data_IF_622861550552
#
_entry.id   IF_622861550552
#
_cell.length_a   1.000
_cell.length_b   1.000
_cell.length_c   1.000
_cell.angle_alpha   90.00
_cell.angle_beta   90.00
_cell.angle_gamma   90.00
#
_symmetry.space_group_name_H-M   'P 1'
#
loop_
_entity.id
_entity.type
_entity.pdbx_description
1 polymer ?
#
# COMPACT_ATOMS: atom_id res chain seq x y z
N UNK A 1 -33.00 69.07 0.50
CA UNK A 1 -32.00 68.18 -0.12
C UNK A 1 -31.25 66.87 0.51
N UNK A 2 -31.12 66.15 1.36
CA UNK A 2 -30.68 65.35 2.25
C UNK A 2 -31.28 63.83 2.19
N UNK A 3 -32.10 63.37 1.54
CA UNK A 3 -32.35 62.43 1.52
C UNK A 3 -31.41 61.15 0.71
N UNK A 4 -30.63 61.57 0.09
CA UNK A 4 -29.85 60.62 -1.27
C UNK A 4 -28.90 59.93 -0.32
N UNK A 5 -27.90 60.97 0.46
CA UNK A 5 -26.30 60.27 0.91
C UNK A 5 -26.38 59.04 1.76
N UNK A 6 -27.45 58.49 2.31
CA UNK A 6 -27.58 57.28 3.63
C UNK A 6 -27.91 56.31 2.85
N UNK A 7 -28.91 56.18 1.42
CA UNK A 7 -29.41 55.13 0.98
C UNK A 7 -28.06 54.43 0.05
N UNK A 8 -27.21 55.67 -0.21
CA UNK A 8 -26.20 54.75 -1.53
C UNK A 8 -25.09 54.31 -0.37
N UNK A 9 -24.91 54.97 0.80
CA UNK A 9 -23.79 54.57 2.20
C UNK A 9 -24.12 53.08 2.25
N UNK A 10 -25.72 52.45 2.47
CA UNK A 10 -25.98 51.35 2.96
C UNK A 10 -25.87 50.48 1.69
N UNK A 11 -26.11 50.75 0.49
CA UNK A 11 -25.39 49.56 -0.45
C UNK A 11 -24.38 49.54 -0.73
N UNK A 12 -23.54 50.93 -0.86
CA UNK A 12 -21.82 50.12 -0.47
C UNK A 12 -21.19 49.71 0.32
N UNK A 13 -21.96 49.87 1.53
CA UNK A 13 -21.72 49.14 2.46
C UNK A 13 -21.96 47.41 2.51
N UNK A 14 -23.13 47.12 1.75
CA UNK A 14 -23.38 45.54 1.86
C UNK A 14 -22.52 44.86 0.59
N UNK A 15 -22.70 45.81 -0.76
CA UNK A 15 -21.61 45.32 -1.63
C UNK A 15 -19.96 45.13 -1.50
N UNK A 16 -19.45 46.43 -0.46
CA UNK A 16 -18.16 45.57 0.13
C UNK A 16 -18.23 44.40 0.96
N UNK A 17 -18.97 43.88 1.58
CA UNK A 17 -19.28 43.26 2.02
C UNK A 17 -19.04 41.91 1.58
N UNK A 18 -19.90 41.69 0.74
CA UNK A 18 -20.73 40.67 -0.21
C UNK A 18 -19.03 40.60 -1.29
N UNK A 19 -18.72 41.71 -1.38
CA UNK A 19 -17.51 41.26 -2.60
C UNK A 19 -16.40 41.02 -1.67
N UNK A 20 -16.02 40.99 -0.16
CA UNK A 20 -15.33 40.43 0.84
C UNK A 20 -15.41 38.92 0.79
N UNK A 21 -16.76 38.71 1.39
CA UNK A 21 -16.92 37.19 1.55
C UNK A 21 -16.78 36.63 -0.14
N UNK A 22 -17.14 37.01 -1.11
CA UNK A 22 -17.07 36.48 -2.53
C UNK A 22 -15.42 36.37 -2.82
N UNK A 23 -14.50 37.44 -2.52
CA UNK A 23 -13.06 37.45 -2.74
C UNK A 23 -12.15 36.56 -1.53
N UNK A 24 -12.73 36.51 -0.36
CA UNK A 24 -12.02 35.53 0.75
C UNK A 24 -12.82 33.83 0.05
N UNK A 25 -14.51 32.99 -0.32
CA UNK A 25 -14.74 32.29 -0.83
C UNK A 25 -13.53 32.02 -2.34
N UNK A 26 -13.36 32.82 -3.13
CA UNK A 26 -11.96 33.03 -4.43
C UNK A 26 -10.69 32.66 -3.90
N UNK A 27 -10.32 32.97 -2.66
CA UNK A 27 -9.11 32.73 -2.08
C UNK A 27 -8.71 31.39 -1.35
N UNK A 28 -9.68 31.13 -0.59
CA UNK A 28 -9.58 29.55 -0.15
C UNK A 28 -9.94 28.99 -1.36
N UNK A 29 -11.00 28.87 -2.16
CA UNK A 29 -10.51 28.25 -3.30
C UNK A 29 -9.39 28.10 -4.07
N UNK A 30 -8.76 28.97 -4.35
CA UNK A 30 -7.16 29.02 -5.01
C UNK A 30 -6.08 28.26 -3.94
N UNK A 31 -6.32 28.78 -2.37
CA UNK A 31 -5.55 28.03 -1.79
C UNK A 31 -5.51 26.45 -1.32
N UNK A 32 -6.57 26.04 -1.51
CA UNK A 32 -7.15 24.54 -2.03
C UNK A 32 -7.00 23.88 -2.91
N UNK A 33 -6.54 24.67 -4.42
CA UNK A 33 -6.37 23.95 -5.08
C UNK A 33 -5.28 23.85 -5.01
N UNK A 34 -4.13 24.79 -5.02
CA UNK A 34 -2.96 25.00 -4.69
C UNK A 34 -2.41 23.69 -3.97
N UNK A 35 -3.07 23.13 -2.52
CA UNK A 35 -2.71 21.97 -1.99
C UNK A 35 -3.29 20.81 -2.64
N UNK A 36 -4.07 20.62 -3.37
CA UNK A 36 -4.23 19.63 -4.12
C UNK A 36 -3.38 19.06 -5.19
N UNK A 37 -2.67 20.30 -5.83
CA UNK A 37 -1.94 20.47 -7.22
C UNK A 37 -0.90 19.67 -6.20
N UNK A 38 -0.30 20.22 -5.14
CA UNK A 38 0.81 19.99 -4.49
C UNK A 38 0.58 18.38 -4.38
N UNK A 39 -0.06 17.59 -3.77
CA UNK A 39 -0.68 16.32 -3.61
C UNK A 39 -0.45 15.37 -4.73
N UNK A 40 -1.01 15.83 -5.72
CA UNK A 40 -1.35 14.95 -6.94
C UNK A 40 0.48 14.81 -7.51
N UNK A 41 1.17 15.58 -7.01
CA UNK A 41 2.41 15.86 -7.86
C UNK A 41 3.33 14.81 -7.16
N UNK A 42 3.14 14.65 -5.73
CA UNK A 42 3.43 13.84 -4.90
C UNK A 42 2.89 12.47 -5.34
N UNK A 43 2.03 12.13 -5.34
CA UNK A 43 1.16 10.69 -5.52
C UNK A 43 1.61 10.12 -6.41
N UNK A 44 2.01 10.91 -7.85
CA UNK A 44 2.45 11.02 -9.36
C UNK A 44 3.74 10.43 -9.23
N UNK A 45 4.93 11.49 -8.26
CA UNK A 45 6.70 10.89 -8.09
C UNK A 45 6.41 9.37 -7.36
N UNK A 46 5.51 8.99 -6.50
CA UNK A 46 5.63 7.77 -5.69
C UNK A 46 5.32 6.76 -6.41
N UNK A 47 4.15 6.67 -7.43
CA UNK A 47 3.66 5.95 -8.49
C UNK A 47 5.03 5.50 -9.75
N UNK A 48 5.82 6.65 -9.71
CA UNK A 48 7.05 6.18 -10.55
C UNK A 48 7.75 5.62 -10.38
N UNK A 49 7.90 6.16 -8.66
CA UNK A 49 9.54 5.31 -7.94
C UNK A 49 8.91 3.91 -7.60
N UNK A 50 7.53 3.65 -7.71
CA UNK A 50 7.15 2.38 -6.96
C UNK A 50 7.33 1.00 -7.72
N UNK A 51 6.87 2.19 -9.68
CA UNK A 51 6.70 1.48 -10.81
C UNK A 51 8.11 0.85 -11.16
N UNK A 52 9.11 2.20 -10.78
CA UNK A 52 10.69 1.64 -11.11
C UNK A 52 11.64 0.36 -9.78
N UNK A 53 10.21 0.58 -8.53
CA UNK A 53 10.56 -0.44 -7.74
C UNK A 53 10.76 -1.62 -7.90
N UNK A 54 9.22 -1.81 -8.86
CA UNK A 54 8.40 -2.75 -8.98
C UNK A 54 9.42 -3.53 -10.29
N UNK A 55 9.73 -2.67 -11.52
CA UNK A 55 11.55 -3.43 -12.32
C UNK A 55 11.90 -3.84 -11.74
N UNK A 56 13.02 -3.55 -10.69
CA UNK A 56 14.27 -4.30 -10.03
C UNK A 56 13.67 -5.50 -9.30
N UNK A 57 12.05 -5.79 -8.32
CA UNK A 57 11.88 -6.39 -7.99
C UNK A 57 11.97 -7.52 -9.09
N UNK A 58 11.24 -7.55 -10.17
CA UNK A 58 11.14 -8.59 -11.45
C UNK A 58 12.41 -8.73 -11.89
N UNK A 59 13.47 -7.97 -11.67
CA UNK A 59 14.71 -8.13 -11.92
C UNK A 59 15.75 -8.97 -11.08
N UNK A 60 15.53 -9.04 -9.65
CA UNK A 60 16.00 -9.90 -8.50
C UNK A 60 14.92 -11.09 -8.21
N UNK A 61 14.18 -11.12 -9.17
CA UNK A 61 13.18 -12.50 -8.87
C UNK A 61 14.30 -13.50 -9.79
N UNK A 62 14.87 -13.15 -10.89
CA UNK A 62 15.11 -14.30 -11.12
C UNK A 62 16.34 -14.67 -11.12
N UNK A 63 17.09 -13.95 -9.94
CA UNK A 63 17.90 -14.52 -8.92
C UNK A 63 17.39 -15.98 -8.02
N UNK A 64 17.33 -17.37 -8.34
CA UNK A 64 16.11 -18.41 -7.53
C UNK A 64 16.94 -18.72 -6.56
N UNK A 65 18.79 -18.44 -6.01
CA UNK A 65 18.73 -18.92 -4.88
C UNK A 65 17.87 -17.87 -3.81
N UNK A 66 18.47 -16.72 -4.43
CA UNK A 66 17.94 -15.26 -3.67
C UNK A 66 16.54 -15.41 -3.35
N UNK A 67 15.84 -15.70 -4.33
CA UNK A 67 14.22 -15.87 -4.73
C UNK A 67 13.43 -16.28 -3.33
N UNK A 68 14.43 -17.96 -3.46
CA UNK A 68 13.78 -19.33 -2.37
C UNK A 68 13.99 -18.28 -1.14
N UNK A 69 14.95 -17.90 -0.47
CA UNK A 69 15.24 -17.17 0.67
C UNK A 69 14.05 -16.05 1.06
N UNK A 70 13.93 -15.34 0.04
CA UNK A 70 12.79 -14.52 0.37
C UNK A 70 11.13 -15.11 0.47
N UNK A 71 10.98 -15.80 -0.69
CA UNK A 71 10.12 -17.17 -0.21
C UNK A 71 9.70 -17.75 0.73
N UNK A 72 10.74 -18.27 1.43
CA UNK A 72 10.94 -19.18 2.70
C UNK A 72 10.75 -17.80 3.95
N UNK A 73 11.03 -16.87 3.75
CA UNK A 73 10.74 -15.76 5.21
C UNK A 73 9.30 -14.90 4.95
N UNK A 74 8.99 -14.86 3.34
CA UNK A 74 7.79 -14.57 3.48
C UNK A 74 6.34 -15.58 4.08
N UNK A 75 6.65 -17.00 3.59
CA UNK A 75 6.22 -18.05 4.22
C UNK A 75 6.21 -17.76 5.87
N UNK A 76 7.34 -18.22 6.26
CA UNK A 76 7.97 -17.85 7.97
C UNK A 76 6.94 -16.68 8.41
N UNK A 77 7.04 -15.61 8.29
CA UNK A 77 6.49 -14.18 8.57
C UNK A 77 4.99 -14.38 8.61
N UNK A 78 4.08 -14.55 7.20
CA UNK A 78 2.86 -14.90 6.98
C UNK A 78 2.25 -16.64 7.99
N UNK A 79 3.14 -17.50 8.62
CA UNK A 79 2.75 -18.57 9.52
C UNK A 79 2.81 -18.18 11.05
N UNK A 80 3.57 -17.18 11.08
CA UNK A 80 3.98 -16.56 12.35
C UNK A 80 2.41 -15.68 13.42
N UNK A 81 2.38 -14.88 11.91
CA UNK A 81 1.51 -13.81 12.18
C UNK A 81 -0.14 -14.60 12.26
N UNK A 82 -0.26 -15.57 11.54
CA UNK A 82 -1.22 -16.47 11.90
C UNK A 82 -1.49 -17.77 12.97
N UNK A 83 -0.31 -18.27 13.76
CA UNK A 83 -0.41 -19.20 14.42
C UNK A 83 -1.22 -20.45 14.87
N UNK A 84 -1.79 -20.70 13.36
CA UNK A 84 -2.75 -21.86 13.13
C UNK A 84 -2.25 -23.04 12.79
N UNK A 85 -2.87 -24.44 13.20
CA UNK A 85 -2.21 -25.74 12.95
C UNK A 85 -2.23 -25.82 11.53
N UNK A 86 -3.17 -25.41 10.39
CA UNK A 86 -3.00 -25.74 8.97
C UNK A 86 -3.10 -24.65 8.28
N UNK A 87 -2.46 -24.22 7.64
CA UNK A 87 -2.20 -23.12 6.64
C UNK A 87 -1.96 -23.88 4.95
N UNK A 88 -2.75 -22.85 3.92
CA UNK A 88 -2.81 -23.29 3.11
C UNK A 88 -2.00 -22.15 1.99
N UNK A 89 -0.85 -22.36 1.10
CA UNK A 89 -0.37 -21.50 0.59
C UNK A 89 -0.60 -21.13 -1.27
N UNK A 90 -0.93 -20.40 -1.28
CA UNK A 90 -0.92 -19.79 -2.92
C UNK A 90 0.30 -19.33 -3.31
N UNK A 91 0.52 -19.78 -4.74
CA UNK A 91 1.53 -19.01 -5.34
C UNK A 91 1.33 -19.15 -6.71
N UNK A 92 2.80 -18.80 -7.35
CA UNK A 92 2.55 -18.69 -9.03
C UNK A 92 2.86 -20.30 -9.28
N UNK A 93 2.66 -20.26 -10.51
CA UNK A 93 2.65 -21.63 -10.92
C UNK A 93 4.11 -22.03 -11.22
N UNK A 94 4.97 -20.96 -11.96
CA UNK A 94 6.46 -21.23 -11.54
C UNK A 94 7.27 -21.74 -10.11
N UNK A 95 6.40 -20.95 -9.36
CA UNK A 95 7.08 -20.44 -8.08
C UNK A 95 6.81 -22.38 -6.80
N UNK A 96 5.91 -23.03 -7.27
CA UNK A 96 5.31 -24.39 -6.65
C UNK A 96 6.18 -25.40 -6.10
N UNK A 97 7.56 -25.57 -7.43
CA UNK A 97 8.50 -26.31 -7.29
C UNK A 97 9.90 -26.12 -5.89
N UNK A 98 9.42 -24.50 -5.98
CA UNK A 98 10.50 -23.92 -5.07
C UNK A 98 9.95 -24.04 -3.72
N UNK A 99 8.84 -23.57 -3.34
CA UNK A 99 7.85 -23.53 -2.38
C UNK A 99 7.68 -24.90 -1.87
N UNK A 100 7.57 -25.69 -2.78
CA UNK A 100 7.62 -27.22 -2.42
C UNK A 100 8.34 -27.77 -1.30
N UNK A 101 10.07 -27.25 -2.16
CA UNK A 101 10.94 -27.63 -1.65
C UNK A 101 12.04 -27.34 -0.40
N UNK A 102 11.04 -25.50 -0.41
CA UNK A 102 11.30 -24.93 0.73
C UNK A 102 10.53 -25.27 2.54
N UNK A 103 9.00 -25.80 1.95
CA UNK A 103 8.41 -26.14 3.08
C UNK A 103 8.69 -27.39 4.19
N UNK A 104 9.70 -28.03 3.86
CA UNK A 104 10.16 -28.78 4.90
C UNK A 104 11.13 -28.08 5.98
N UNK A 105 12.04 -27.32 4.94
CA UNK A 105 12.69 -25.91 5.92
C UNK A 105 11.47 -25.53 6.92
N UNK A 106 10.68 -25.29 6.59
CA UNK A 106 9.41 -23.97 7.37
C UNK A 106 9.48 -24.62 8.11
N UNK A 107 8.56 -25.61 8.25
CA UNK A 107 8.18 -26.42 8.73
C UNK A 107 8.91 -27.02 9.97
N UNK A 108 9.88 -27.15 10.26
CA UNK A 108 11.18 -27.48 11.45
C UNK A 108 11.39 -26.14 12.00
N UNK A 109 11.58 -25.31 11.13
CA UNK A 109 11.39 -24.10 11.97
C UNK A 109 10.66 -23.62 12.49
N UNK A 110 9.58 -23.61 12.09
CA UNK A 110 8.23 -23.04 12.34
C UNK A 110 8.32 -24.03 14.01
N UNK A 111 8.07 -25.09 14.13
CA UNK A 111 8.49 -26.16 15.13
C UNK A 111 9.39 -25.74 16.36
N UNK A 112 10.68 -25.43 15.65
CA UNK A 112 11.57 -25.04 16.41
C UNK A 112 10.80 -23.50 17.81
N UNK A 113 10.60 -22.66 16.66
CA UNK A 113 10.17 -21.49 17.41
C UNK A 113 9.07 -21.41 18.17
N UNK A 114 8.39 -22.22 17.57
CA UNK A 114 6.71 -21.93 18.07
C UNK A 114 5.91 -23.02 19.66
N UNK A 115 7.08 -24.32 18.73
CA UNK A 115 6.29 -25.82 19.63
C UNK A 115 5.50 -26.36 19.42
N UNK A 116 4.56 -26.15 18.18
CA UNK A 116 3.20 -26.45 17.77
C UNK A 116 3.76 -27.33 16.31
N UNK A 117 2.86 -28.19 15.76
CA UNK A 117 3.06 -28.54 14.79
C UNK A 117 2.47 -27.84 13.75
N UNK A 118 2.83 -27.79 11.99
CA UNK A 118 1.91 -27.01 11.31
C UNK A 118 1.62 -27.56 9.99
N UNK A 119 0.70 -27.73 9.73
CA UNK A 119 0.92 -28.99 8.16
C UNK A 119 0.56 -27.54 7.78
N UNK A 120 1.31 -27.45 6.79
CA UNK A 120 1.49 -26.37 5.20
C UNK A 120 1.02 -26.78 3.91
N UNK A 121 0.31 -26.77 3.49
CA UNK A 121 -0.44 -27.34 2.11
C UNK A 121 -0.29 -26.38 1.02
N UNK A 122 0.11 -27.04 -0.40
CA UNK A 122 0.20 -25.91 -1.42
C UNK A 122 -1.34 -26.09 -2.20
N UNK A 123 -1.87 -25.03 -2.25
CA UNK A 123 -3.31 -25.50 -3.07
C UNK A 123 -2.64 -25.05 -4.72
N UNK A 124 -3.12 -26.27 -5.45
CA UNK A 124 -2.89 -26.70 -6.67
C UNK A 124 -4.32 -26.28 -7.74
N UNK A 125 -5.24 -25.42 -6.77
CA UNK A 125 -6.44 -25.58 -7.87
C UNK A 125 -6.59 -23.69 -7.85
N UNK A 126 -5.85 -22.91 -7.08
CA UNK A 126 -5.90 -21.63 -7.39
C UNK A 126 -4.71 -20.92 -6.83
N UNK A 127 -4.01 -20.08 -8.22
CA UNK A 127 -3.01 -20.02 -8.53
C UNK A 127 -2.97 -18.34 -8.41
N UNK A 128 -1.54 -17.59 -7.83
CA UNK A 128 -1.63 -16.40 -8.10
C UNK A 128 -1.54 -16.01 -9.98
N UNK A 129 -1.68 -14.77 -10.04
CA UNK A 129 -1.85 -14.55 -11.57
C UNK A 129 -0.28 -14.47 -12.02
N UNK A 130 0.15 -14.32 -13.47
CA UNK A 130 1.79 -14.69 -13.59
C UNK A 130 2.06 -13.35 -14.01
N UNK A 131 1.01 -12.21 -13.97
CA UNK A 131 1.86 -11.03 -14.61
C UNK A 131 2.48 -10.49 -12.81
N UNK A 132 1.88 -11.15 -11.62
CA UNK A 132 2.41 -10.13 -10.30
C UNK A 132 3.98 -10.78 -10.86
N UNK A 133 4.61 -9.69 -9.79
CA UNK A 133 5.75 -9.94 -9.47
C UNK A 133 6.33 -11.30 -8.45
N UNK A 134 5.78 -11.49 -7.89
CA UNK A 134 5.90 -12.95 -6.50
C UNK A 134 5.27 -12.59 -5.79
N UNK A 135 5.59 -13.29 -4.61
CA UNK A 135 5.31 -13.86 -3.64
C UNK A 135 4.31 -14.52 -3.35
N UNK A 136 3.47 -14.41 -1.87
CA UNK A 136 2.61 -15.56 -1.30
C UNK A 136 1.72 -15.29 -1.15
N UNK A 137 0.32 -16.17 -1.02
CA UNK A 137 -0.94 -15.44 -0.36
C UNK A 137 -0.93 -16.88 0.70
N UNK A 138 -0.95 -16.60 1.93
CA UNK A 138 -1.74 -17.61 2.66
C UNK A 138 -3.06 -17.06 2.73
N UNK A 139 -3.90 -18.55 3.20
CA UNK A 139 -5.15 -18.79 3.89
C UNK A 139 -5.10 -19.95 5.06
N UNK A 140 -5.88 -19.78 6.01
CA UNK A 140 -6.30 -20.50 7.32
C UNK A 140 -7.64 -20.48 7.15
N UNK A 141 -7.99 -21.90 8.35
CA UNK A 141 -9.68 -22.26 8.58
C UNK A 141 -10.28 -22.07 7.36
N UNK A 142 -9.98 -22.72 6.39
CA UNK A 142 -10.59 -23.34 5.21
C UNK A 142 -10.95 -21.47 4.22
N UNK A 143 -10.14 -21.17 4.54
CA UNK A 143 -10.26 -19.38 3.30
C UNK A 143 -11.05 -18.31 4.24
N UNK A 144 -11.13 -18.67 5.65
CA UNK A 144 -12.19 -17.18 6.25
C UNK A 144 -11.14 -16.41 6.60
N UNK A 145 -9.35 -16.75 6.59
CA UNK A 145 -8.22 -16.09 6.99
C UNK A 145 -7.66 -15.99 5.78
N UNK A 146 -6.88 -14.75 5.42
CA UNK A 146 -6.11 -14.40 3.58
C UNK A 146 -5.30 -13.34 4.53
N UNK A 147 -3.97 -13.86 4.16
CA UNK A 147 -2.70 -13.10 4.34
C UNK A 147 -2.32 -12.83 3.35
N UNK A 148 -2.25 -11.73 2.19
CA UNK A 148 -1.39 -11.20 1.20
C UNK A 148 -0.28 -10.62 1.43
N UNK A 149 0.87 -11.61 0.94
CA UNK A 149 2.22 -11.30 1.21
C UNK A 149 2.78 -11.47 -0.53
N UNK A 150 2.48 -10.93 -1.14
CA UNK A 150 3.11 -10.40 -2.36
C UNK A 150 3.94 -9.37 -2.43
N UNK A 151 4.75 -9.10 -3.50
CA UNK A 151 5.69 -8.35 -3.12
C UNK A 151 5.38 -6.91 -3.12
N UNK A 152 4.36 -6.62 -4.45
CA UNK A 152 3.32 -5.63 -4.45
C UNK A 152 2.53 -5.23 -3.34
N UNK A 153 1.95 -5.98 -2.35
CA UNK A 153 1.32 -5.20 -1.13
C UNK A 153 2.22 -5.28 -0.26
N UNK A 154 3.51 -5.96 -0.34
CA UNK A 154 4.51 -5.04 0.50
C UNK A 154 5.33 -3.97 0.07
N UNK A 155 5.40 -3.63 -1.04
CA UNK A 155 5.81 -2.13 -1.83
C UNK A 155 4.69 -1.61 -1.42
N UNK A 156 3.42 -1.53 -1.55
CA UNK A 156 2.65 -0.36 -1.37
C UNK A 156 2.10 -0.22 0.27
N UNK A 157 2.82 -1.61 1.01
CA UNK A 157 2.64 -0.56 2.29
C UNK A 157 3.21 0.17 2.76
N UNK A 158 4.60 0.34 2.27
CA UNK A 158 5.86 0.79 2.53
C UNK A 158 5.77 2.08 1.77
N UNK A 159 4.87 1.93 0.78
CA UNK A 159 4.68 3.75 0.15
C UNK A 159 3.83 4.22 1.07
N UNK A 160 2.79 4.00 1.63
CA UNK A 160 2.22 4.13 2.82
C UNK A 160 2.57 5.06 4.11
N UNK A 161 3.57 3.54 4.34
CA UNK A 161 4.43 4.54 5.66
C UNK A 161 5.53 5.63 5.12
N UNK A 162 5.84 5.76 3.77
CA UNK A 162 6.25 6.47 3.38
C UNK A 162 6.08 7.70 3.17
N UNK A 163 4.80 7.89 2.79
CA UNK A 163 4.23 9.34 2.07
C UNK A 163 4.05 10.47 3.32
N UNK A 164 3.58 10.22 4.41
CA UNK A 164 4.21 11.43 5.30
C UNK A 164 5.10 11.53 5.64
N UNK A 165 6.47 10.64 5.64
CA UNK A 165 7.74 11.59 5.62
C UNK A 165 8.26 12.29 4.31
N UNK A 166 7.36 12.01 3.11
CA UNK A 166 7.83 12.61 2.11
C UNK A 166 7.02 13.82 1.88
N UNK A 167 5.97 13.97 2.94
CA UNK A 167 4.99 15.09 2.79
C UNK A 167 5.74 16.29 3.86
N UNK A 168 6.75 15.72 4.91
CA UNK A 168 7.17 16.37 5.88
C UNK A 168 8.21 17.09 5.35
N UNK A 169 9.08 16.81 4.34
CA UNK A 169 10.67 17.13 4.03
C UNK A 169 9.55 17.61 2.67
N UNK A 170 9.13 17.65 1.83
CA UNK A 170 9.13 18.49 0.92
C UNK A 170 7.85 19.92 1.51
N UNK A 171 6.83 19.57 2.29
CA UNK A 171 6.14 21.04 2.59
C UNK A 171 7.03 21.77 3.84
N UNK A 172 7.34 21.27 4.95
CA UNK A 172 8.27 21.58 6.30
C UNK A 172 6.35 21.40 6.83
N UNK A 173 7.00 21.39 7.92
CA UNK A 173 5.27 22.12 9.08
C UNK A 173 5.17 23.42 8.88
#
# INVERSE_FOLDING_TARGET
HYRCACADYLTDAQARTLSFHFKNKSRFKNKFLKIIRRLKVIIHKIKVVLDEARKQLHTKTKDTARYQQVLKNLILQSIYQLLESEVTVKCRKQDTDLVERSLGEIAKEYQERVGKPCKITVDKESYLPPDCAGGIELTAQKGKIKINNTLESRLDMISQQLLPEIRETLFGA
#
